data_IF_617031463298
#
_entry.id   IF_617031463298
#
_cell.length_a   1.000
_cell.length_b   1.000
_cell.length_c   1.000
_cell.angle_alpha   90.00
_cell.angle_beta   90.00
_cell.angle_gamma   90.00
#
_symmetry.space_group_name_H-M   'P 1'
#
loop_
_entity.id
_entity.type
_entity.pdbx_description
1 polymer ?
#
# COMPACT_ATOMS: atom_id res chain seq x y z
N UNK A 1 -0.66 -8.07 -2.82
CA UNK A 1 -1.27 -6.93 -2.87
C UNK A 1 -2.92 -7.71 -2.18
N UNK A 2 -3.30 -8.62 -3.26
CA UNK A 2 -4.89 -9.20 -2.46
C UNK A 2 -4.63 -9.30 -0.99
N UNK A 3 -3.58 -10.10 -0.37
CA UNK A 3 -3.54 -10.25 1.02
C UNK A 3 -3.59 -9.14 2.00
N UNK A 4 -3.09 -7.85 1.51
CA UNK A 4 -3.21 -6.43 1.94
C UNK A 4 -4.47 -5.73 2.03
N UNK A 5 -5.23 -5.94 0.98
CA UNK A 5 -6.19 -5.08 1.13
C UNK A 5 -7.22 -5.84 1.97
N UNK A 6 -7.33 -7.35 1.74
CA UNK A 6 -8.11 -8.14 2.82
C UNK A 6 -7.97 -7.68 4.23
N UNK A 7 -6.44 -7.83 4.62
CA UNK A 7 -6.26 -7.26 6.43
C UNK A 7 -7.02 -6.18 6.41
N UNK A 8 -6.42 -4.68 6.04
CA UNK A 8 -6.84 -3.71 6.02
C UNK A 8 -8.38 -3.89 6.31
N UNK A 9 -9.14 -4.33 5.04
CA UNK A 9 -10.70 -4.25 5.10
C UNK A 9 -10.93 -5.20 6.48
N UNK A 10 -10.68 -6.36 7.23
CA UNK A 10 -10.63 -6.95 7.95
C UNK A 10 -10.61 -5.90 9.78
N UNK A 11 -9.36 -5.43 9.54
CA UNK A 11 -8.95 -5.12 10.68
C UNK A 11 -10.18 -3.72 10.69
N UNK A 12 -10.38 -2.56 9.39
CA UNK A 12 -11.36 -1.64 9.95
C UNK A 12 -12.41 -2.02 10.52
N UNK A 13 -13.17 -3.05 9.86
CA UNK A 13 -14.31 -4.05 9.89
C UNK A 13 -14.07 -4.15 11.38
N UNK A 14 -13.23 -4.55 12.21
CA UNK A 14 -12.99 -4.57 13.82
C UNK A 14 -13.15 -3.75 14.43
N UNK A 15 -12.43 -2.51 14.02
CA UNK A 15 -12.24 -1.32 14.75
C UNK A 15 -14.15 -0.75 14.43
N UNK A 16 -14.68 -0.65 13.61
CA UNK A 16 -16.11 -0.47 13.51
C UNK A 16 -17.04 -1.48 14.90
N UNK A 17 -16.81 -2.09 14.95
CA UNK A 17 -17.64 -3.59 15.64
C UNK A 17 -16.85 -3.49 17.09
N UNK A 18 -16.14 -3.14 17.48
CA UNK A 18 -15.54 -3.04 18.76
C UNK A 18 -15.49 -1.90 19.12
N UNK A 19 -14.75 -0.76 18.39
CA UNK A 19 -14.74 0.74 19.04
C UNK A 19 -15.86 1.47 18.58
N UNK A 20 -16.67 1.25 17.81
CA UNK A 20 -17.86 2.07 17.57
C UNK A 20 -17.66 2.81 16.58
N UNK A 21 -16.54 3.01 15.64
CA UNK A 21 -15.71 3.65 14.80
C UNK A 21 -16.79 3.54 13.54
N UNK A 22 -16.92 4.71 13.00
CA UNK A 22 -17.94 4.97 11.89
C UNK A 22 -17.18 4.39 10.42
N UNK A 23 -17.89 3.61 9.89
CA UNK A 23 -17.14 3.25 8.74
C UNK A 23 -16.77 4.13 7.72
N UNK A 24 -15.45 4.26 7.64
CA UNK A 24 -14.60 5.44 6.76
C UNK A 24 -13.78 4.99 5.91
N UNK A 25 -14.57 4.71 4.24
CA UNK A 25 -13.39 4.22 3.29
C UNK A 25 -12.75 4.90 2.92
N UNK A 26 -12.29 6.30 3.41
CA UNK A 26 -11.23 7.20 3.21
C UNK A 26 -10.18 7.05 3.92
N UNK A 27 -10.40 6.99 5.49
CA UNK A 27 -9.40 5.85 6.53
C UNK A 27 -9.20 4.60 6.12
N UNK A 28 -9.64 3.72 5.40
CA UNK A 28 -9.48 2.80 4.72
C UNK A 28 -8.07 2.73 3.93
N UNK A 29 -8.73 3.57 2.79
CA UNK A 29 -7.29 3.47 1.50
C UNK A 29 -6.42 4.30 2.00
N UNK A 30 -6.52 5.13 2.89
CA UNK A 30 -5.40 6.16 3.32
C UNK A 30 -4.21 4.77 4.18
N UNK A 31 -4.76 4.24 5.22
CA UNK A 31 -4.30 3.17 5.77
C UNK A 31 -3.86 2.07 4.54
N UNK A 32 -4.53 1.78 4.01
CA UNK A 32 -4.17 0.72 2.94
C UNK A 32 -2.61 1.30 2.16
N UNK A 33 -2.91 2.78 1.48
CA UNK A 33 -1.74 3.26 0.97
C UNK A 33 -0.53 3.29 1.48
N UNK A 34 -0.60 4.14 3.34
CA UNK A 34 0.47 4.02 4.10
C UNK A 34 0.95 2.31 4.34
N UNK A 35 0.38 1.27 4.41
CA UNK A 35 0.87 -0.22 4.89
C UNK A 35 1.38 -0.32 3.39
N UNK A 36 1.37 -0.02 2.45
CA UNK A 36 1.76 -0.34 1.21
C UNK A 36 2.92 -0.11 0.35
N UNK A 37 3.06 1.78 1.29
CA UNK A 37 4.34 2.14 1.04
C UNK A 37 5.27 1.54 1.93
N UNK A 38 4.68 1.41 3.35
CA UNK A 38 6.06 1.00 3.86
C UNK A 38 6.18 -0.76 3.86
N UNK A 39 5.78 -1.29 3.39
CA UNK A 39 5.78 -2.84 2.30
C UNK A 39 6.88 -2.59 1.52
N UNK A 40 6.18 -1.78 0.73
CA UNK A 40 7.74 -1.49 -0.43
C UNK A 40 9.10 -0.95 0.24
N UNK A 41 8.56 -0.06 1.15
CA UNK A 41 9.98 0.23 1.78
C UNK A 41 11.23 -0.60 2.29
N UNK A 42 10.12 -1.64 3.39
CA UNK A 42 10.22 -2.58 4.45
C UNK A 42 11.19 -3.81 3.36
N UNK A 43 10.86 -4.03 1.99
CA UNK A 43 11.14 -5.29 1.48
C UNK A 43 11.53 -5.44 -0.08
N UNK A 44 11.13 -4.30 -1.07
CA UNK A 44 11.06 -4.20 -1.98
C UNK A 44 12.02 -3.32 -3.15
N UNK A 45 13.25 -3.35 -2.41
CA UNK A 45 14.32 -3.00 -3.21
C UNK A 45 13.86 -3.36 -4.48
N UNK A 46 13.73 -4.74 -4.88
CA UNK A 46 13.27 -5.62 -6.34
C UNK A 46 11.95 -4.93 -7.03
N UNK A 47 11.36 -4.38 -6.33
CA UNK A 47 10.28 -3.91 -7.06
C UNK A 47 10.54 -2.66 -7.63
N UNK A 48 11.40 -1.54 -7.01
CA UNK A 48 11.73 -0.50 -8.09
C UNK A 48 12.66 -0.95 -9.53
N UNK A 49 13.03 -2.34 -9.98
CA UNK A 49 13.51 -2.23 -10.54
C UNK A 49 12.80 -3.41 -11.35
N UNK A 50 11.55 -3.26 -11.22
CA UNK A 50 10.49 -3.53 -12.26
C UNK A 50 10.11 -2.73 -13.06
N UNK A 51 10.39 -1.54 -12.69
CA UNK A 51 8.92 -0.51 -13.17
C UNK A 51 9.96 0.69 -13.44
N UNK A 52 10.81 1.03 -13.23
CA UNK A 52 11.50 2.82 -13.04
C UNK A 52 13.23 2.20 -13.27
N UNK A 53 13.74 1.25 -14.22
CA UNK A 53 14.98 1.49 -14.79
C UNK A 53 15.55 1.62 -15.81
N UNK A 54 14.84 1.50 -16.66
CA UNK A 54 15.16 1.48 -18.12
C UNK A 54 14.95 3.23 -18.89
N UNK A 55 14.25 4.32 -18.33
CA UNK A 55 14.37 5.74 -18.68
C UNK A 55 15.06 6.95 -18.26
N UNK A 56 16.36 6.52 -18.10
CA UNK A 56 17.07 7.55 -18.02
C UNK A 56 18.76 7.06 -18.09
N UNK A 57 18.84 6.39 -19.53
CA UNK A 57 20.47 6.66 -19.72
C UNK A 57 20.37 6.17 -21.01
N UNK A 58 19.59 6.64 -21.81
CA UNK A 58 19.72 7.36 -23.17
C UNK A 58 19.98 9.12 -23.25
N UNK A 59 21.31 9.32 -23.07
CA UNK A 59 21.54 10.56 -23.72
C UNK A 59 22.52 10.73 -25.27
N UNK A 60 22.48 11.09 -26.24
CA UNK A 60 22.94 11.06 -27.33
C UNK A 60 24.02 12.08 -27.25
N UNK A 61 25.55 11.02 -28.28
CA UNK A 61 26.12 10.91 -29.42
C UNK A 61 25.78 10.88 -30.13
#
# INVERSE_FOLDING_TARGET
MIIMCAWVIWKHRNSCIFEGASPNMNELIRTFKHEQHWWCFAGARGLRALGLGQVALESPD
#
